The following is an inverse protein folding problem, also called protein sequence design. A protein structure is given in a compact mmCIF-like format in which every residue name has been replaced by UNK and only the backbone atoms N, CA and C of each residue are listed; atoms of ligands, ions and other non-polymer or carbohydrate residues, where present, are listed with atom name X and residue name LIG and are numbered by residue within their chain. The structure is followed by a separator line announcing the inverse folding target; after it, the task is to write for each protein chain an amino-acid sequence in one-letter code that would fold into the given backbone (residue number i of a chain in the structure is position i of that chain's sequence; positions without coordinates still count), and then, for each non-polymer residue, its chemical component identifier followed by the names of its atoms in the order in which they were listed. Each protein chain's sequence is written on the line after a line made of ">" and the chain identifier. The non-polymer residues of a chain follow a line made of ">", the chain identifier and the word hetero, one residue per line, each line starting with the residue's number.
data_IF_985126133118
#
_entry.id   IF_985126133118
#
_cell.length_a   1.000
_cell.length_b   1.000
_cell.length_c   1.000
_cell.angle_alpha   90.00
_cell.angle_beta   90.00
_cell.angle_gamma   90.00
#
_symmetry.space_group_name_H-M   'P 1'
#
loop_
_entity.id
_entity.type
_entity.pdbx_description
1 polymer ?
#
# COMPACT_ATOMS: atom_id res chain seq x y z
N UNK A 1 52.21 -88.67 45.97
CA UNK A 1 51.56 -87.72 45.74
C UNK A 1 51.95 -86.62 45.54
N UNK A 2 51.39 -85.84 44.38
CA UNK A 2 50.51 -85.97 43.29
C UNK A 2 49.29 -85.68 44.07
N UNK A 3 48.40 -84.84 43.42
CA UNK A 3 48.53 -83.58 42.85
C UNK A 3 47.30 -82.56 42.87
N UNK A 4 47.00 -81.51 42.43
CA UNK A 4 47.71 -80.56 41.20
C UNK A 4 47.16 -79.57 40.97
N UNK A 5 48.28 -78.33 40.51
CA UNK A 5 47.48 -77.36 39.89
C UNK A 5 46.52 -76.34 40.67
N UNK A 6 46.77 -74.54 40.85
CA UNK A 6 46.04 -73.92 40.25
C UNK A 6 47.56 -73.03 40.13
N UNK A 7 47.49 -72.16 38.73
CA UNK A 7 48.36 -71.03 37.93
C UNK A 7 47.32 -69.95 37.45
N UNK A 8 47.51 -68.90 38.02
CA UNK A 8 46.99 -67.56 36.89
C UNK A 8 48.26 -66.36 36.87
N UNK A 9 48.41 -66.61 36.08
CA UNK A 9 49.76 -65.55 35.92
C UNK A 9 49.71 -63.88 35.94
N UNK A 10 49.83 -62.91 36.80
CA UNK A 10 49.79 -61.54 36.25
C UNK A 10 51.13 -61.48 35.59
N UNK A 11 50.90 -60.67 34.66
CA UNK A 11 51.90 -60.15 33.24
C UNK A 11 51.12 -59.05 32.49
N UNK A 12 51.21 -57.62 32.96
CA UNK A 12 50.46 -56.73 31.87
C UNK A 12 51.60 -56.16 31.60
N UNK A 13 51.34 -56.19 30.27
CA UNK A 13 52.24 -55.29 29.31
C UNK A 13 52.41 -53.93 29.08
N UNK A 14 54.05 -53.36 28.74
CA UNK A 14 54.14 -52.31 28.07
C UNK A 14 52.95 -51.26 27.23
N UNK A 15 52.49 -50.38 27.25
CA UNK A 15 51.85 -49.60 26.46
C UNK A 15 52.79 -48.48 25.31
N UNK A 16 52.54 -48.85 24.36
CA UNK A 16 53.17 -48.24 23.13
C UNK A 16 52.72 -46.80 23.01
N UNK A 17 53.36 -45.74 23.05
CA UNK A 17 53.57 -44.55 23.04
C UNK A 17 52.89 -44.00 21.40
N UNK A 18 52.04 -44.45 20.73
CA UNK A 18 51.73 -43.52 19.37
C UNK A 18 51.63 -42.07 19.78
N UNK A 19 53.17 -41.53 18.49
CA UNK A 19 52.40 -40.03 18.46
C UNK A 19 51.43 -39.65 16.95
N UNK A 20 50.42 -39.39 17.10
CA UNK A 20 49.77 -38.61 16.24
C UNK A 20 50.02 -37.24 15.86
N UNK A 21 50.66 -36.69 15.16
CA UNK A 21 50.98 -36.11 14.26
C UNK A 21 49.59 -34.86 13.79
N UNK A 22 49.58 -33.43 14.68
CA UNK A 22 48.38 -32.95 13.78
C UNK A 22 47.93 -32.94 12.64
N UNK A 23 46.93 -33.56 12.27
CA UNK A 23 46.89 -32.70 10.47
C UNK A 23 46.74 -31.69 10.32
N UNK A 24 47.10 -31.25 9.47
CA UNK A 24 47.21 -29.69 9.09
C UNK A 24 45.58 -29.47 8.96
N UNK A 25 45.25 -28.83 9.47
CA UNK A 25 43.60 -27.82 9.05
C UNK A 25 43.31 -27.65 7.44
N UNK A 26 42.74 -28.23 7.05
CA UNK A 26 42.80 -27.98 5.72
C UNK A 26 41.59 -26.61 5.44
N UNK A 27 41.91 -25.43 5.32
CA UNK A 27 41.28 -24.25 5.44
C UNK A 27 40.30 -24.43 4.24
N UNK A 28 39.12 -25.16 4.34
CA UNK A 28 38.19 -25.00 3.60
C UNK A 28 38.05 -23.77 2.31
N UNK A 29 38.45 -23.75 1.45
CA UNK A 29 37.86 -22.78 0.28
C UNK A 29 36.95 -22.06 0.85
N UNK A 30 37.08 -20.68 0.97
CA UNK A 30 36.20 -19.81 0.90
C UNK A 30 35.13 -19.99 0.18
N UNK A 31 33.76 -19.76 0.01
CA UNK A 31 32.61 -19.98 -0.98
C UNK A 31 33.00 -19.34 -1.99
N UNK A 32 33.05 -19.23 -3.02
CA UNK A 32 33.15 -18.72 -4.37
C UNK A 32 32.02 -17.83 -4.23
N UNK A 33 32.38 -16.10 -4.80
CA UNK A 33 31.78 -15.17 -4.54
C UNK A 33 30.43 -15.37 -5.25
N UNK A 34 29.32 -15.31 -5.04
CA UNK A 34 28.40 -15.49 -5.90
C UNK A 34 28.45 -14.60 -6.80
N UNK A 35 28.22 -15.32 -8.25
CA UNK A 35 27.50 -14.86 -9.13
C UNK A 35 26.83 -13.23 -9.15
N UNK A 36 26.75 -12.09 -9.67
CA UNK A 36 26.08 -11.08 -9.74
C UNK A 36 24.17 -11.52 -10.37
N UNK A 37 23.38 -11.29 -9.31
CA UNK A 37 22.26 -11.58 -9.76
C UNK A 37 21.82 -10.95 -10.92
N UNK A 38 21.74 -11.23 -12.16
CA UNK A 38 21.36 -10.23 -13.17
C UNK A 38 20.77 -8.95 -12.81
N UNK A 39 19.92 -8.31 -12.85
CA UNK A 39 19.03 -7.06 -13.00
C UNK A 39 17.54 -7.70 -13.90
N UNK A 40 16.19 -7.12 -13.76
CA UNK A 40 15.33 -7.68 -14.73
C UNK A 40 14.64 -6.27 -15.74
N UNK A 41 14.73 -6.60 -16.59
CA UNK A 41 14.41 -5.77 -17.79
C UNK A 41 12.87 -5.38 -17.85
N UNK A 42 12.62 -4.06 -18.02
CA UNK A 42 11.18 -3.45 -17.95
C UNK A 42 11.03 -2.54 -19.30
N UNK A 43 9.27 -2.68 -19.49
CA UNK A 43 9.28 -1.52 -20.16
C UNK A 43 9.91 -0.32 -19.92
N UNK A 44 10.09 0.85 -20.93
CA UNK A 44 10.39 2.22 -20.39
C UNK A 44 8.78 2.95 -20.14
N UNK A 45 8.95 3.57 -19.01
CA UNK A 45 7.27 4.14 -18.28
C UNK A 45 6.85 5.18 -19.53
N UNK A 46 5.47 5.08 -19.80
CA UNK A 46 4.74 5.55 -20.58
C UNK A 46 4.78 7.02 -20.35
N UNK A 47 5.04 8.03 -21.27
CA UNK A 47 5.03 9.46 -20.82
C UNK A 47 3.45 10.34 -19.90
N UNK A 48 3.69 10.60 -19.04
CA UNK A 48 2.49 11.34 -18.20
C UNK A 48 2.78 12.38 -18.40
N UNK A 49 1.97 13.31 -19.23
CA UNK A 49 1.83 14.73 -18.54
C UNK A 49 2.71 15.31 -19.77
N UNK A 50 2.82 16.93 -20.19
CA UNK A 50 3.92 17.46 -21.24
C UNK A 50 5.30 17.16 -20.53
N UNK A 51 6.48 17.12 -21.13
CA UNK A 51 7.52 17.61 -20.86
C UNK A 51 7.88 19.12 -20.61
N UNK A 52 8.66 19.04 -19.97
CA UNK A 52 9.50 20.49 -19.54
C UNK A 52 10.92 20.66 -20.10
N UNK A 53 10.97 21.69 -20.02
CA UNK A 53 12.38 21.74 -21.28
C UNK A 53 12.68 23.15 -20.68
N UNK A 54 14.64 23.27 -20.64
CA UNK A 54 15.40 24.43 -20.58
C UNK A 54 16.39 24.58 -21.42
N UNK A 55 17.07 25.52 -22.42
CA UNK A 55 18.59 25.52 -22.28
C UNK A 55 19.20 25.90 -21.65
N UNK A 56 20.68 24.83 -21.08
CA UNK A 56 21.00 24.89 -19.89
C UNK A 56 22.61 25.30 -20.44
N UNK A 57 23.63 26.05 -20.22
CA UNK A 57 24.79 26.32 -20.58
C UNK A 57 25.92 25.62 -19.38
N UNK A 58 27.02 25.96 -19.96
CA UNK A 58 28.38 25.80 -18.90
C UNK A 58 28.27 26.37 -18.32
N UNK A 59 27.44 27.77 -17.58
CA UNK A 59 26.75 28.54 -16.26
C UNK A 59 26.49 27.92 -15.19
N UNK A 60 25.56 26.40 -15.82
CA UNK A 60 24.53 25.40 -14.92
C UNK A 60 23.29 25.84 -14.94
N UNK A 61 22.63 25.84 -13.95
CA UNK A 61 21.21 25.85 -14.04
C UNK A 61 20.23 24.74 -13.20
N UNK A 62 18.92 25.40 -12.86
CA UNK A 62 17.88 24.05 -11.99
C UNK A 62 17.07 23.91 -13.72
N UNK A 63 16.18 22.68 -13.47
CA UNK A 63 15.20 22.66 -14.47
C UNK A 63 13.90 21.60 -13.12
N UNK A 64 12.99 22.45 -13.09
CA UNK A 64 11.95 21.41 -11.88
C UNK A 64 10.77 20.97 -13.12
N UNK A 65 10.20 20.50 -12.75
CA UNK A 65 8.64 19.43 -13.34
C UNK A 65 7.65 20.69 -12.43
N UNK A 66 6.62 20.62 -13.02
CA UNK A 66 5.35 21.76 -13.30
C UNK A 66 4.50 21.45 -11.63
N UNK A 67 4.41 20.42 -11.28
CA UNK A 67 4.20 20.53 -9.66
C UNK A 67 5.06 20.25 -8.68
N UNK A 68 6.32 20.54 -9.45
CA UNK A 68 7.63 20.59 -8.60
C UNK A 68 8.00 19.34 -7.79
N UNK A 69 7.69 18.21 -8.31
CA UNK A 69 8.05 16.77 -7.78
C UNK A 69 9.23 16.93 -7.55
N UNK A 70 9.69 16.86 -8.67
CA UNK A 70 11.33 16.71 -9.16
C UNK A 70 11.71 17.93 -9.77
N UNK A 71 13.43 18.14 -9.21
CA UNK A 71 13.90 19.16 -9.91
C UNK A 71 15.66 18.75 -10.05
N UNK A 72 15.90 18.90 -11.07
CA UNK A 72 17.57 18.66 -11.89
C UNK A 72 18.27 19.76 -11.85
N UNK A 73 19.08 19.66 -11.09
CA UNK A 73 20.23 20.84 -11.02
C UNK A 73 21.50 20.28 -11.70
N UNK A 74 22.01 20.96 -12.60
CA UNK A 74 23.39 20.72 -13.20
C UNK A 74 23.97 22.26 -13.02
N UNK A 75 25.32 22.13 -11.95
CA UNK A 75 26.19 22.56 -11.44
C UNK A 75 26.85 23.10 -12.61
N UNK A 76 27.58 24.34 -12.45
CA UNK A 76 28.51 25.00 -13.52
C UNK A 76 30.11 24.21 -13.94
N UNK A 77 30.01 24.28 -14.99
CA UNK A 77 31.10 23.21 -15.86
C UNK A 77 30.37 21.85 -16.07
N UNK A 78 29.32 21.29 -15.86
CA UNK A 78 29.17 20.03 -15.78
C UNK A 78 28.66 19.92 -17.51
N UNK A 79 28.48 20.99 -17.98
CA UNK A 79 28.20 21.08 -19.76
C UNK A 79 28.93 21.86 -20.34
N UNK A 80 29.74 21.18 -21.31
CA UNK A 80 30.24 22.33 -22.50
C UNK A 80 30.24 23.20 -23.29
N UNK A 81 28.46 23.09 -23.39
CA UNK A 81 27.94 24.11 -24.55
C UNK A 81 26.01 24.06 -23.82
N UNK A 82 25.44 25.24 -24.63
CA UNK A 82 24.26 25.43 -24.21
C UNK A 82 23.70 23.95 -24.77
N UNK A 83 22.95 23.42 -24.05
CA UNK A 83 22.08 22.20 -24.25
C UNK A 83 20.82 22.29 -24.14
N UNK A 84 20.17 22.05 -24.75
CA UNK A 84 18.52 21.55 -24.33
C UNK A 84 17.90 20.22 -23.60
N UNK A 85 18.15 20.99 -22.55
CA UNK A 85 17.49 19.59 -21.35
C UNK A 85 15.99 19.76 -21.30
N UNK A 86 15.73 18.22 -21.31
CA UNK A 86 14.61 18.13 -20.91
C UNK A 86 14.42 17.07 -19.89
N UNK A 87 12.88 17.34 -19.13
CA UNK A 87 12.67 16.42 -18.28
C UNK A 87 10.85 15.89 -18.58
N UNK A 88 10.22 15.15 -18.27
CA UNK A 88 9.28 14.48 -18.83
C UNK A 88 8.91 13.14 -17.61
N UNK A 89 7.85 13.07 -16.56
CA UNK A 89 6.87 12.48 -15.91
C UNK A 89 6.91 11.05 -16.45
N UNK A 90 7.29 10.32 -16.06
CA UNK A 90 6.83 8.53 -16.83
C UNK A 90 6.03 7.59 -15.58
N UNK A 91 5.47 6.54 -16.25
CA UNK A 91 5.33 5.63 -15.02
C UNK A 91 6.33 4.78 -14.47
N UNK A 92 6.73 4.63 -13.37
CA UNK A 92 7.56 4.28 -12.82
C UNK A 92 7.83 2.72 -13.07
N UNK A 93 8.55 2.35 -13.12
CA UNK A 93 9.04 0.82 -14.10
C UNK A 93 10.13 0.17 -13.01
N UNK A 94 10.91 1.02 -12.26
CA UNK A 94 12.03 0.12 -11.29
C UNK A 94 11.09 -0.64 -10.54
N UNK A 95 11.40 -1.81 -10.34
CA UNK A 95 11.55 -2.91 -9.25
C UNK A 95 11.48 -2.23 -7.84
N UNK A 96 10.29 -2.43 -7.12
CA UNK A 96 10.63 -1.47 -5.67
C UNK A 96 10.46 0.09 -6.12
N UNK A 97 9.79 0.18 -7.02
CA UNK A 97 9.60 1.85 -7.45
C UNK A 97 8.54 2.37 -6.73
N UNK A 98 8.65 3.45 -6.48
CA UNK A 98 7.58 5.07 -5.62
C UNK A 98 7.57 5.88 -6.51
N UNK A 99 6.25 6.41 -6.65
CA UNK A 99 6.15 7.84 -6.77
C UNK A 99 6.24 7.52 -8.40
N UNK A 100 6.27 8.87 -9.22
CA UNK A 100 6.54 8.73 -10.70
C UNK A 100 8.07 8.24 -11.14
N UNK A 101 8.49 7.66 -12.19
CA UNK A 101 9.81 7.64 -12.97
C UNK A 101 9.97 8.85 -13.68
N UNK A 102 11.21 9.25 -14.43
CA UNK A 102 11.85 10.64 -14.97
C UNK A 102 12.06 10.45 -16.27
N UNK A 103 11.88 10.51 -17.41
CA UNK A 103 12.83 10.60 -18.54
C UNK A 103 13.57 11.67 -18.73
N UNK A 104 14.62 11.66 -19.71
CA UNK A 104 15.56 12.96 -19.36
C UNK A 104 15.99 12.76 -21.21
N UNK A 105 16.16 14.00 -21.71
CA UNK A 105 16.66 14.45 -22.84
C UNK A 105 17.68 15.82 -22.59
N UNK A 106 18.84 15.08 -23.78
CA UNK A 106 19.22 14.52 -24.67
C UNK A 106 19.47 12.88 -23.34
N UNK A 107 19.07 12.29 -23.93
CA UNK A 107 19.18 10.49 -23.04
C UNK A 107 20.68 10.05 -23.27
N UNK A 108 21.04 9.49 -22.17
CA UNK A 108 22.41 9.48 -21.85
C UNK A 108 23.48 10.24 -21.46
N UNK A 109 23.06 11.52 -21.40
CA UNK A 109 23.68 12.28 -21.94
C UNK A 109 24.83 12.35 -20.45
N UNK A 110 26.48 12.42 -21.01
CA UNK A 110 27.58 11.69 -20.00
C UNK A 110 28.01 13.73 -19.52
N UNK A 111 27.80 13.81 -18.17
CA UNK A 111 27.93 15.82 -17.36
C UNK A 111 29.42 15.19 -16.77
N UNK A 112 30.46 16.54 -17.04
CA UNK A 112 31.94 16.63 -16.83
C UNK A 112 31.95 16.76 -14.91
N UNK A 113 30.64 16.94 -14.10
CA UNK A 113 30.19 17.26 -13.16
C UNK A 113 28.93 16.30 -12.41
N UNK A 114 29.06 15.99 -11.87
CA UNK A 114 27.38 15.43 -11.28
C UNK A 114 26.36 16.30 -11.36
N UNK A 115 25.35 15.59 -11.65
CA UNK A 115 24.05 16.52 -11.54
C UNK A 115 23.43 16.35 -10.52
N UNK A 116 22.49 17.19 -9.27
CA UNK A 116 21.50 16.31 -8.41
C UNK A 116 20.40 16.71 -8.93
N UNK A 117 19.77 15.19 -8.78
CA UNK A 117 18.12 14.82 -8.57
C UNK A 117 17.68 15.62 -7.28
N UNK A 118 16.70 16.30 -6.92
CA UNK A 118 15.68 16.40 -6.26
C UNK A 118 14.10 16.12 -6.11
N UNK A 119 14.16 15.02 -5.08
CA UNK A 119 12.71 14.77 -5.48
C UNK A 119 11.60 14.57 -4.20
N UNK A 120 10.95 15.83 -4.20
CA UNK A 120 10.03 16.52 -2.90
C UNK A 120 9.01 15.41 -2.40
N UNK A 121 8.87 13.82 -2.05
CA UNK A 121 8.29 13.00 -2.00
C UNK A 121 7.23 13.62 -0.84
N UNK A 122 6.18 12.71 -1.08
CA UNK A 122 4.62 13.21 -0.55
C UNK A 122 4.81 11.92 0.72
N UNK A 123 3.75 12.06 1.58
CA UNK A 123 3.62 10.77 3.11
C UNK A 123 3.23 9.58 2.34
N UNK A 124 2.41 9.80 1.35
CA UNK A 124 1.70 8.56 0.65
C UNK A 124 2.49 8.14 -0.78
N UNK A 125 4.02 8.89 -1.35
CA UNK A 125 4.69 8.27 -1.96
C UNK A 125 5.76 6.89 -0.89
N UNK A 126 6.12 7.26 0.33
CA UNK A 126 6.47 6.48 1.24
C UNK A 126 5.14 5.10 2.38
N UNK A 127 4.04 5.05 1.88
CA UNK A 127 3.31 4.29 2.68
C UNK A 127 3.18 3.10 2.42
N UNK A 128 3.25 2.50 3.79
CA UNK A 128 4.14 0.78 3.96
C UNK A 128 5.42 0.50 3.90
N UNK A 129 6.24 1.96 3.67
CA UNK A 129 7.71 2.25 3.66
C UNK A 129 8.29 2.94 4.71
N UNK A 130 9.08 3.47 4.89
CA UNK A 130 9.85 4.76 5.15
C UNK A 130 10.78 5.72 4.53
N UNK A 131 11.14 6.71 5.10
CA UNK A 131 11.91 7.77 3.78
C UNK A 131 13.11 7.45 3.62
N UNK A 132 13.79 6.81 5.14
CA UNK A 132 15.00 5.72 4.88
C UNK A 132 15.34 4.68 4.44
N UNK A 133 14.34 4.32 3.73
CA UNK A 133 14.26 3.25 2.90
C UNK A 133 14.43 3.76 1.01
N UNK A 134 14.11 5.09 0.99
CA UNK A 134 14.39 5.47 -0.06
C UNK A 134 15.68 5.27 -1.07
N UNK A 135 15.86 4.73 -2.64
CA UNK A 135 16.88 4.80 -3.08
C UNK A 135 16.70 5.54 -4.69
N UNK A 136 17.65 5.65 -4.84
CA UNK A 136 17.50 5.90 -6.77
C UNK A 136 17.69 5.17 -7.15
N UNK A 137 17.02 4.58 -8.30
CA UNK A 137 16.94 3.57 -9.63
C UNK A 137 17.32 4.27 -10.57
N UNK A 138 18.12 3.76 -11.54
CA UNK A 138 18.44 4.36 -13.21
C UNK A 138 18.65 3.11 -14.01
N UNK A 139 17.87 3.54 -15.43
CA UNK A 139 17.39 2.43 -16.33
C UNK A 139 18.50 2.42 -17.29
N UNK A 140 18.81 1.18 -17.70
CA UNK A 140 19.96 0.98 -18.42
C UNK A 140 19.91 0.68 -19.71
N UNK A 141 20.32 0.91 -20.80
CA UNK A 141 20.38 0.74 -22.40
C UNK A 141 19.58 -0.26 -22.74
N UNK A 142 19.51 -2.05 -22.03
CA UNK A 142 19.18 -2.75 -21.64
C UNK A 142 17.93 -3.17 -21.29
N UNK A 143 17.25 -2.07 -20.49
CA UNK A 143 16.31 -2.05 -19.79
C UNK A 143 16.57 -2.64 -18.30
N UNK A 144 17.65 -3.09 -18.12
CA UNK A 144 17.57 -3.29 -16.60
C UNK A 144 17.72 -2.56 -16.03
N UNK A 145 17.22 -2.58 -14.48
CA UNK A 145 17.84 -1.12 -13.83
C UNK A 145 18.82 -1.26 -12.36
N UNK A 146 19.46 -0.21 -12.90
CA UNK A 146 20.15 0.10 -11.20
C UNK A 146 20.38 0.88 -10.05
N UNK A 147 20.12 0.25 -8.96
CA UNK A 147 19.41 1.05 -7.57
C UNK A 147 21.10 2.03 -7.07
N UNK A 148 20.79 2.93 -6.09
CA UNK A 148 21.59 3.05 -5.25
C UNK A 148 20.77 3.63 -4.08
N UNK A 149 21.66 3.41 -2.60
CA UNK A 149 21.19 4.29 -1.20
C UNK A 149 21.64 5.30 -0.44
N UNK A 150 22.63 5.54 -0.96
CA UNK A 150 23.19 6.59 -0.61
C UNK A 150 23.14 8.13 -0.90
N UNK A 151 21.60 8.22 -0.68
CA UNK A 151 20.62 9.73 -1.18
C UNK A 151 20.63 10.44 0.48
N UNK A 152 20.98 11.75 -0.09
CA UNK A 152 20.49 12.51 1.15
C UNK A 152 19.35 12.75 1.36
N UNK A 153 19.07 12.48 2.28
CA UNK A 153 17.26 12.69 3.05
C UNK A 153 17.38 13.78 4.15
N UNK A 154 16.40 14.67 3.73
CA UNK A 154 15.93 15.46 4.62
C UNK A 154 14.70 15.75 4.91
N UNK A 155 14.36 14.82 6.01
CA UNK A 155 12.73 14.49 6.54
C UNK A 155 11.99 15.61 6.34
N UNK A 156 12.42 16.68 6.66
CA UNK A 156 11.70 17.54 7.67
C UNK A 156 10.91 18.61 6.15
N UNK A 157 11.65 18.68 5.00
CA UNK A 157 10.96 19.28 4.03
C UNK A 157 11.12 18.39 3.10
N UNK A 158 10.62 17.18 3.57
CA UNK A 158 10.75 16.12 2.73
C UNK A 158 11.14 16.16 1.02
N UNK A 159 12.45 15.86 1.52
CA UNK A 159 13.30 15.55 0.40
C UNK A 159 14.55 14.74 0.30
N UNK A 160 14.78 14.07 -0.78
CA UNK A 160 15.26 13.00 -1.42
C UNK A 160 16.34 13.32 -2.33
N UNK A 161 17.33 13.53 -1.93
CA UNK A 161 18.11 13.95 -3.36
C UNK A 161 19.34 12.84 -3.51
N UNK A 162 19.51 12.73 -4.64
CA UNK A 162 20.31 12.09 -5.26
C UNK A 162 21.37 12.29 -6.25
N UNK A 163 22.97 12.12 -6.66
CA UNK A 163 23.63 12.32 -7.42
C UNK A 163 24.03 11.82 -8.93
N UNK A 164 23.80 12.17 -10.04
CA UNK A 164 23.86 11.93 -10.99
C UNK A 164 24.73 11.91 -12.03
N UNK A 165 26.24 11.06 -12.82
CA UNK A 165 26.91 11.57 -13.82
C UNK A 165 26.25 11.65 -14.97
N UNK A 166 25.22 10.80 -15.40
CA UNK A 166 24.53 10.58 -16.48
C UNK A 166 22.97 10.45 -16.53
N UNK A 167 22.45 11.41 -17.72
CA UNK A 167 21.06 11.67 -18.28
C UNK A 167 20.39 10.30 -18.14
N UNK A 168 20.32 9.68 -17.14
CA UNK A 168 19.16 8.26 -17.84
C UNK A 168 17.91 7.96 -17.43
N UNK A 169 16.67 7.87 -17.64
CA UNK A 169 15.80 7.62 -17.56
C UNK A 169 15.83 6.91 -15.71
N UNK A 170 15.29 7.88 -14.76
CA UNK A 170 15.62 7.89 -13.33
C UNK A 170 14.15 7.43 -12.55
N UNK A 171 14.03 7.21 -11.24
CA UNK A 171 12.83 6.66 -10.59
C UNK A 171 13.63 6.53 -9.03
N UNK A 172 12.50 6.77 -8.31
CA UNK A 172 12.75 6.37 -6.43
C UNK A 172 12.18 5.22 -6.85
N UNK A 173 12.96 4.15 -5.38
CA UNK A 173 12.34 3.34 -5.32
C UNK A 173 12.40 2.80 -3.68
N UNK A 174 11.74 1.89 -3.01
CA UNK A 174 12.09 1.19 -2.04
C UNK A 174 12.90 0.21 -1.63
N UNK A 175 13.66 0.26 -0.67
CA UNK A 175 14.70 -0.35 -0.54
C UNK A 175 13.88 -1.87 0.71
N UNK A 176 12.70 -1.50 1.32
CA UNK A 176 12.18 -2.09 2.20
C UNK A 176 10.91 -1.48 2.29
N UNK A 177 9.94 -2.46 2.00
CA UNK A 177 8.75 -1.96 2.44
C UNK A 177 7.45 -2.86 2.78
N UNK A 178 5.97 -2.79 3.24
CA UNK A 178 5.76 -3.85 3.63
C UNK A 178 4.03 -3.68 2.97
N UNK A 179 3.88 -5.00 2.34
CA UNK A 179 2.26 -4.98 1.15
C UNK A 179 1.21 -5.73 2.36
N UNK A 180 -0.20 -5.63 2.66
CA UNK A 180 -0.28 -4.03 1.64
C UNK A 180 -0.19 -3.11 2.77
N UNK A 181 0.52 -2.33 1.50
CA UNK A 181 0.81 -0.31 2.12
C UNK A 181 -0.52 -0.14 3.45
N UNK A 182 -1.37 -0.24 2.66
CA UNK A 182 -3.24 0.15 3.10
C UNK A 182 -4.36 -0.62 2.97
N UNK A 183 -5.05 -1.10 3.49
CA UNK A 183 -6.34 -1.87 3.19
C UNK A 183 -7.72 -0.85 4.27
N UNK A 184 -8.69 -1.55 3.17
CA UNK A 184 -9.64 -1.86 4.10
C UNK A 184 -10.35 -3.07 4.04
N UNK A 185 -10.76 -3.33 4.98
CA UNK A 185 -11.33 -4.53 5.77
C UNK A 185 -12.69 -4.83 6.65
N UNK A 186 -13.51 -5.97 7.07
CA UNK A 186 -14.99 -6.00 7.13
C UNK A 186 -14.38 -6.64 8.73
N UNK A 187 -15.63 -6.53 9.71
CA UNK A 187 -15.12 -7.48 10.91
C UNK A 187 -14.74 -8.97 10.83
N UNK A 188 -13.88 -9.23 11.19
CA UNK A 188 -13.96 -10.41 11.31
C UNK A 188 -12.94 -11.14 9.99
N UNK A 189 -12.93 -9.81 9.19
CA UNK A 189 -11.57 -10.38 8.07
C UNK A 189 -10.24 -10.67 9.15
N UNK A 190 -9.73 -11.18 7.81
CA UNK A 190 -8.08 -11.41 7.91
C UNK A 190 -7.17 -10.99 6.76
N UNK A 191 -6.11 -10.25 7.41
CA UNK A 191 -5.31 -9.41 5.70
C UNK A 191 -3.82 -10.19 6.92
N UNK A 192 -3.26 -10.88 5.35
CA UNK A 192 -1.35 -11.23 5.41
C UNK A 192 -1.02 -9.82 5.22
N UNK A 193 0.34 -9.60 5.94
CA UNK A 193 0.70 -8.66 5.42
C UNK A 193 2.25 -9.05 5.67
N UNK A 194 2.80 -8.65 4.50
CA UNK A 194 4.12 -9.38 4.07
C UNK A 194 5.49 -7.79 4.06
N UNK A 195 6.39 -8.49 4.49
CA UNK A 195 7.42 -7.14 4.39
C UNK A 195 8.85 -7.85 3.22
N UNK A 196 9.05 -6.90 2.19
CA UNK A 196 9.76 -7.11 0.80
C UNK A 196 10.95 -6.53 1.50
N UNK A 197 11.92 -7.02 0.58
CA UNK A 197 13.59 -6.03 0.86
C UNK A 197 13.53 -6.48 -0.87
N UNK A 198 14.55 -5.51 -1.63
CA UNK A 198 14.85 -5.22 -2.59
C UNK A 198 16.44 -5.88 -2.55
N UNK A 199 16.86 -7.03 -3.24
CA UNK A 199 18.22 -7.44 -2.78
C UNK A 199 19.30 -7.16 -3.62
N UNK A 200 20.98 -7.36 -3.69
CA UNK A 200 21.82 -6.78 -4.33
C UNK A 200 22.59 -6.00 -3.43
N UNK A 201 22.66 -5.50 -2.32
CA UNK A 201 23.79 -4.84 -1.22
C UNK A 201 25.32 -5.69 -1.72
N UNK A 202 25.76 -4.55 -2.28
CA UNK A 202 27.44 -4.38 -2.12
C UNK A 202 27.89 -3.59 -0.92
N UNK A 203 28.76 -4.40 -0.63
CA UNK A 203 29.60 -3.65 0.57
C UNK A 203 30.03 -2.96 -0.11
N UNK A 204 30.68 -1.54 0.14
CA UNK A 204 31.28 -0.44 -0.19
C UNK A 204 32.68 -0.38 0.74
N UNK A 205 33.44 0.66 -0.19
CA UNK A 205 34.52 1.01 0.92
C UNK A 205 35.39 2.20 0.37
N UNK A 206 35.88 3.12 1.08
CA UNK A 206 35.87 4.63 1.31
C UNK A 206 36.26 4.90 0.06
N UNK A 207 37.04 4.35 -0.88
CA UNK A 207 37.40 4.80 -1.74
C UNK A 207 36.41 4.49 -3.23
N UNK A 208 35.09 4.23 -3.03
CA UNK A 208 34.07 3.95 -3.81
C UNK A 208 33.59 4.84 -4.89
N UNK A 209 33.58 5.09 -5.76
CA UNK A 209 33.14 6.14 -6.95
C UNK A 209 31.30 5.91 -6.78
N UNK A 210 30.82 7.23 -7.54
CA UNK A 210 29.46 7.76 -7.89
C UNK A 210 28.93 5.96 -8.35
N UNK A 211 29.62 5.31 -9.25
CA UNK A 211 28.96 4.41 -10.33
C UNK A 211 29.38 3.09 -9.50
N UNK A 212 29.80 2.92 -8.59
CA UNK A 212 30.41 1.64 -7.56
C UNK A 212 29.19 1.35 -6.43
N UNK A 213 28.58 2.74 -6.40
CA UNK A 213 26.78 2.36 -5.68
C UNK A 213 25.64 2.18 -6.35
N UNK A 214 25.81 1.67 -7.59
CA UNK A 214 24.92 0.98 -8.42
C UNK A 214 24.74 -0.62 -8.05
N UNK A 215 23.58 -1.00 -7.74
CA UNK A 215 23.35 -2.27 -8.03
C UNK A 215 22.42 -3.09 -8.81
N UNK A 216 22.43 -3.93 -9.31
CA UNK A 216 21.20 -4.51 -10.17
C UNK A 216 19.61 -4.48 -9.20
N UNK A 217 19.03 -4.09 -9.41
CA UNK A 217 17.76 -4.31 -8.90
C UNK A 217 16.78 -5.64 -9.96
N UNK A 218 16.56 -6.36 -8.76
CA UNK A 218 15.95 -7.73 -8.99
C UNK A 218 14.74 -7.85 -9.13
N UNK A 219 13.67 -8.35 -8.87
CA UNK A 219 12.39 -8.77 -8.06
C UNK A 219 12.89 -8.76 -6.62
N UNK A 220 11.92 -7.87 -5.98
CA UNK A 220 11.70 -7.90 -4.43
C UNK A 220 11.96 -9.52 -3.90
N UNK A 221 11.88 -9.47 -2.80
CA UNK A 221 11.89 -11.06 -2.36
C UNK A 221 11.44 -10.41 -0.56
N UNK A 222 10.96 -11.68 -0.04
CA UNK A 222 9.86 -11.72 1.66
C UNK A 222 10.85 -11.42 1.86
N UNK A 223 11.45 -10.78 3.02
CA UNK A 223 12.18 -11.03 4.20
C UNK A 223 12.12 -11.98 5.16
N UNK A 224 13.56 -12.60 5.74
CA UNK A 224 12.99 -13.85 6.18
C UNK A 224 12.25 -13.09 8.23
N UNK A 225 11.98 -14.39 8.94
CA UNK A 225 11.12 -13.93 10.07
C UNK A 225 12.42 -13.52 11.20
N UNK A 226 13.78 -13.57 11.30
CA UNK A 226 15.00 -13.03 11.62
C UNK A 226 15.11 -11.61 11.81
N UNK A 227 14.84 -11.45 10.32
CA UNK A 227 15.43 -9.77 9.93
C UNK A 227 14.12 -8.78 10.52
N UNK A 228 13.16 -9.22 10.90
CA UNK A 228 12.37 -8.57 11.75
C UNK A 228 11.85 -8.70 13.37
N UNK A 229 11.39 -8.02 13.63
CA UNK A 229 10.85 -7.54 15.47
C UNK A 229 9.64 -6.98 15.77
N UNK A 230 9.15 -6.82 16.71
CA UNK A 230 8.20 -5.79 17.44
C UNK A 230 7.09 -5.65 16.25
N UNK A 231 6.42 -7.01 16.02
CA UNK A 231 5.42 -6.83 15.32
C UNK A 231 4.20 -5.69 16.18
N UNK A 232 3.81 -4.81 15.92
CA UNK A 232 2.35 -4.27 16.97
C UNK A 232 1.36 -3.54 15.95
N UNK A 233 0.01 -3.85 16.98
CA UNK A 233 -1.02 -2.84 16.67
C UNK A 233 -1.38 -2.09 16.69
N UNK A 234 -1.69 -0.77 16.51
CA UNK A 234 -1.32 0.96 16.72
C UNK A 234 -0.29 1.05 17.97
N UNK A 235 0.94 0.30 17.65
CA UNK A 235 1.79 0.30 19.00
C UNK A 235 1.97 -0.55 20.25
N UNK A 236 0.92 -1.24 20.20
CA UNK A 236 1.01 -2.52 20.99
C UNK A 236 1.27 -3.60 21.14
N UNK A 237 1.92 -4.68 21.18
CA UNK A 237 2.08 -5.97 21.08
C UNK A 237 0.87 -6.42 21.38
N UNK A 238 0.70 -7.52 20.45
CA UNK A 238 -0.66 -8.40 20.26
C UNK A 238 -0.24 -9.63 19.78
N UNK A 239 0.84 -10.26 20.06
CA UNK A 239 1.35 -11.46 19.35
C UNK A 239 0.83 -12.80 20.09
N UNK A 240 0.23 -12.51 20.98
CA UNK A 240 0.20 -13.52 22.28
C UNK A 240 -1.32 -13.43 23.16
N UNK A 241 -2.19 -12.11 22.66
CA UNK A 241 -3.20 -12.09 22.95
C UNK A 241 -4.47 -11.53 21.51
N UNK A 242 -5.87 -11.53 22.13
CA UNK A 242 -6.96 -11.08 21.38
C UNK A 242 -7.05 -9.72 22.07
N UNK A 243 -7.14 -8.44 21.42
CA UNK A 243 -8.25 -7.64 21.68
C UNK A 243 -9.27 -7.06 20.69
N UNK A 244 -10.16 -6.63 21.71
CA UNK A 244 -11.67 -6.19 21.25
C UNK A 244 -11.91 -5.03 20.52
N UNK A 245 -10.56 -4.05 20.73
CA UNK A 245 -10.35 -2.79 19.86
C UNK A 245 -9.76 -3.05 18.85
N UNK A 246 -8.62 -3.27 19.02
CA UNK A 246 -7.49 -3.74 18.37
C UNK A 246 -7.26 -5.22 17.24
N UNK A 247 -7.90 -6.40 17.63
CA UNK A 247 -7.82 -7.25 17.04
C UNK A 247 -6.95 -8.44 17.70
N UNK A 248 -6.38 -8.98 16.52
CA UNK A 248 -5.18 -9.99 16.95
C UNK A 248 -3.94 -9.83 15.74
N UNK A 249 -3.09 -10.33 16.09
CA UNK A 249 -1.65 -10.19 15.09
C UNK A 249 -1.08 -11.72 15.32
N UNK A 250 -0.73 -12.22 14.21
CA UNK A 250 0.05 -13.83 14.61
C UNK A 250 0.91 -13.33 13.51
N UNK A 251 2.50 -13.22 13.96
CA UNK A 251 3.44 -13.24 13.39
C UNK A 251 3.80 -15.20 12.13
N UNK A 252 4.10 -14.78 11.09
CA UNK A 252 4.99 -16.20 10.88
C UNK A 252 6.65 -16.28 11.80
N UNK A 253 6.55 -17.11 11.55
CA UNK A 253 7.92 -17.78 12.27
C UNK A 253 9.24 -17.85 11.79
N UNK A 254 8.90 -18.16 10.23
CA UNK A 254 9.88 -18.54 8.73
C UNK A 254 9.66 -17.29 7.92
N UNK A 255 9.11 -16.47 7.99
CA UNK A 255 9.35 -15.04 7.14
C UNK A 255 8.84 -14.01 7.31
N UNK A 256 9.02 -12.49 7.19
CA UNK A 256 8.68 -11.40 7.63
C UNK A 256 7.17 -11.20 7.19
N UNK A 257 5.93 -12.24 7.52
CA UNK A 257 4.95 -11.95 7.47
C UNK A 257 4.36 -11.55 8.50
N UNK A 258 2.79 -11.42 8.85
CA UNK A 258 1.73 -11.75 10.09
C UNK A 258 0.80 -11.42 9.61
N UNK A 259 -0.55 -12.55 10.35
CA UNK A 259 -1.78 -12.14 9.93
C UNK A 259 -2.36 -11.60 10.77
N UNK A 260 -3.21 -10.02 10.23
CA UNK A 260 -3.86 -9.11 10.91
C UNK A 260 -5.61 -9.80 11.17
N UNK A 261 -6.10 -9.94 12.35
CA UNK A 261 -7.36 -10.48 12.25
C UNK A 261 -8.46 -8.85 12.90
N UNK A 262 -9.04 -8.45 12.42
CA UNK A 262 -9.98 -7.63 12.30
C UNK A 262 -10.92 -8.06 13.35
N UNK A 263 -11.27 -7.47 14.84
CA UNK A 263 -12.36 -7.30 15.77
C UNK A 263 -13.34 -7.64 15.24
N UNK A 264 -14.43 -8.71 15.67
CA UNK A 264 -15.65 -9.27 15.43
C UNK A 264 -17.04 -8.38 16.35
N UNK A 265 -16.02 -6.71 16.43
CA UNK A 265 -17.21 -6.20 16.47
C UNK A 265 -16.43 -4.39 16.35
N UNK A 266 -16.93 -3.51 16.15
CA UNK A 266 -16.35 -2.31 15.26
C UNK A 266 -15.73 -1.63 16.64
N UNK A 267 -14.29 -1.10 16.38
CA UNK A 267 -13.70 -0.32 17.38
C UNK A 267 -13.98 1.20 17.15
N UNK A 268 -13.89 1.66 18.57
CA UNK A 268 -14.07 3.23 18.61
C UNK A 268 -13.17 4.03 17.74
N UNK A 269 -11.85 3.38 17.40
CA UNK A 269 -11.03 3.94 16.21
C UNK A 269 -11.04 2.78 15.37
N UNK A 270 -11.88 3.33 13.73
CA UNK A 270 -11.43 2.14 12.77
C UNK A 270 -10.27 2.51 11.88
N UNK A 271 -9.44 3.02 12.39
CA UNK A 271 -8.15 2.97 11.92
C UNK A 271 -6.89 2.68 12.64
N UNK A 272 -6.28 1.99 12.26
CA UNK A 272 -5.24 0.70 12.56
C UNK A 272 -4.05 1.08 11.77
N UNK A 273 -3.01 1.19 12.30
CA UNK A 273 -1.67 1.25 12.00
C UNK A 273 -0.84 -0.47 12.27
N UNK A 274 -0.49 -1.36 11.85
CA UNK A 274 0.51 -2.23 11.93
C UNK A 274 1.62 -2.32 11.24
N UNK A 275 2.92 -2.08 12.52
CA UNK A 275 4.37 -1.62 12.17
C UNK A 275 5.25 -3.07 12.84
N UNK A 276 6.06 -2.51 12.00
CA UNK A 276 7.19 -3.91 12.04
C UNK A 276 8.70 -2.84 12.25
N UNK A 277 9.68 -3.80 13.67
CA UNK A 277 10.96 -3.18 13.44
C UNK A 277 11.76 -3.90 12.30
N UNK A 278 12.35 -3.61 11.21
CA UNK A 278 13.47 -4.45 10.37
C UNK A 278 14.70 -4.19 10.76
N UNK A 279 15.60 -5.26 10.98
CA UNK A 279 16.48 -5.26 11.39
C UNK A 279 18.05 -5.22 10.19
N UNK A 280 18.32 -3.57 10.10
CA UNK A 280 19.62 -3.58 8.86
C UNK A 280 21.06 -4.29 8.98
N UNK A 281 21.13 -5.11 8.25
CA UNK A 281 22.05 -6.21 8.89
C UNK A 281 23.35 -5.83 8.20
N UNK A 282 24.29 -5.77 9.58
CA UNK A 282 25.34 -5.25 9.54
C UNK A 282 25.57 -4.21 10.38
N UNK A 283 24.19 -3.70 10.60
CA UNK A 283 24.31 -2.64 11.72
C UNK A 283 23.12 -2.98 13.17
N UNK A 284 23.38 -1.57 14.62
CA UNK A 284 22.43 -1.83 15.23
C UNK A 284 21.09 -0.86 14.67
N UNK A 285 20.73 -0.52 13.39
CA UNK A 285 20.47 0.42 13.08
C UNK A 285 18.80 -0.28 12.83
N UNK A 286 17.61 0.30 12.81
CA UNK A 286 16.24 -0.58 12.82
C UNK A 286 15.18 -0.08 11.90
N UNK A 287 14.71 0.15 10.57
CA UNK A 287 13.85 0.90 10.13
C UNK A 287 12.34 0.20 10.64
N UNK A 288 11.09 1.01 10.86
CA UNK A 288 10.37 1.07 11.26
C UNK A 288 9.18 1.05 9.92
N UNK A 289 8.17 0.13 9.65
CA UNK A 289 7.86 0.22 8.31
C UNK A 289 6.31 -0.23 9.03
N UNK A 290 5.07 0.55 8.60
CA UNK A 290 3.81 0.79 8.98
C UNK A 290 2.93 0.71 7.93
N UNK A 291 1.88 0.04 7.91
CA UNK A 291 0.80 -0.50 7.00
C UNK A 291 -0.43 -0.02 7.90
N UNK A 292 -1.12 0.97 6.76
CA UNK A 292 -2.35 1.65 7.31
C UNK A 292 -3.70 0.72 6.91
N UNK A 293 -4.27 0.28 8.06
CA UNK A 293 -5.93 -0.71 7.41
C UNK A 293 -6.92 0.54 8.15
N UNK A 294 -7.74 0.15 7.72
CA UNK A 294 -9.14 0.93 7.61
C UNK A 294 -10.14 0.09 8.04
N UNK A 295 -10.67 -0.03 9.15
CA UNK A 295 -11.74 -1.03 9.70
C UNK A 295 -13.24 -0.28 8.63
N UNK A 296 -13.88 -1.19 8.07
CA UNK A 296 -15.34 -0.92 7.80
C UNK A 296 -16.67 -1.94 8.48
N UNK A 297 -17.48 -1.23 8.98
CA UNK A 297 -18.68 -2.15 9.00
C UNK A 297 -19.55 -3.03 8.44
N UNK A 298 -20.09 -4.12 8.44
CA UNK A 298 -20.76 -4.81 7.38
C UNK A 298 -21.76 -3.88 6.78
N UNK A 299 -22.43 -2.29 7.05
CA UNK A 299 -22.99 -1.77 6.43
C UNK A 299 -22.57 -0.17 6.48
N UNK A 300 -22.36 0.77 5.68
CA UNK A 300 -22.05 2.03 5.87
C UNK A 300 -22.81 3.19 4.54
N UNK A 301 -22.73 4.32 5.10
CA UNK A 301 -22.96 5.38 4.19
C UNK A 301 -22.52 6.53 4.02
N UNK A 302 -22.31 7.23 3.31
CA UNK A 302 -22.40 9.13 3.29
C UNK A 302 -23.38 10.22 2.77
N UNK A 303 -24.08 10.72 3.51
CA UNK A 303 -24.97 11.43 3.28
C UNK A 303 -24.56 13.23 3.51
N UNK A 304 -25.14 14.29 2.74
CA UNK A 304 -24.55 15.16 3.32
C UNK A 304 -22.81 15.89 3.48
N UNK A 305 -22.50 15.03 3.39
CA UNK A 305 -20.87 15.27 3.91
C UNK A 305 -20.72 14.28 5.57
N UNK A 306 -21.78 13.88 6.11
CA UNK A 306 -21.13 12.87 6.94
C UNK A 306 -20.90 11.37 6.44
N UNK A 307 -19.85 10.78 7.11
CA UNK A 307 -20.00 8.92 6.83
C UNK A 307 -20.08 8.88 8.38
N UNK A 308 -21.14 7.96 7.64
CA UNK A 308 -21.17 6.69 9.09
C UNK A 308 -20.41 5.12 8.41
N UNK A 309 -19.54 4.57 8.83
CA UNK A 309 -18.72 3.48 8.40
C UNK A 309 -19.41 2.33 9.04
N UNK A 310 -19.94 2.39 10.16
CA UNK A 310 -20.94 0.91 10.83
C UNK A 310 -22.82 1.34 11.03
N UNK A 311 -23.15 1.71 10.00
CA UNK A 311 -24.77 1.87 10.05
C UNK A 311 -25.34 0.73 10.73
N UNK A 312 -26.72 0.55 11.76
CA UNK A 312 -26.95 -0.04 11.95
C UNK A 312 -28.04 -0.21 11.04
N UNK A 313 -28.91 -1.77 10.40
CA UNK A 313 -29.94 -2.38 9.41
C UNK A 313 -31.36 -1.63 9.71
N UNK A 314 -31.88 -0.66 9.79
CA UNK A 314 -32.86 -0.34 10.35
C UNK A 314 -34.42 -1.45 9.89
N UNK A 315 -33.69 -1.65 8.43
CA UNK A 315 -34.74 -2.21 7.34
C UNK A 315 -33.86 -3.14 6.43
N UNK A 316 -34.54 -4.66 6.22
CA UNK A 316 -33.81 -5.49 5.30
C UNK A 316 -35.09 -6.61 4.77
N UNK A 317 -35.64 -6.37 3.05
CA UNK A 317 -36.21 -6.83 2.34
C UNK A 317 -35.44 -7.45 0.87
N UNK A 318 -35.40 -8.82 0.77
CA UNK A 318 -35.24 -9.27 -0.58
C UNK A 318 -36.18 -10.12 -0.83
N UNK A 319 -36.77 -10.28 -1.91
CA UNK A 319 -37.72 -11.24 -3.13
C UNK A 319 -37.25 -11.76 -4.23
N UNK A 320 -37.15 -12.20 -4.74
CA UNK A 320 -36.24 -12.24 -6.05
C UNK A 320 -37.43 -12.35 -7.23
N UNK A 321 -37.22 -11.26 -8.22
CA UNK A 321 -38.69 -11.13 -9.17
C UNK A 321 -39.46 -9.80 -8.84
N UNK A 322 -39.21 -9.21 -7.49
CA UNK A 322 -40.29 -8.87 -6.94
C UNK A 322 -39.05 -7.40 -6.48
N UNK A 323 -38.82 -7.58 -4.97
CA UNK A 323 -38.40 -6.12 -4.97
C UNK A 323 -37.10 -6.31 -3.62
N UNK A 324 -36.30 -5.79 -3.90
CA UNK A 324 -35.04 -5.40 -2.51
C UNK A 324 -35.65 -4.17 -2.07
N UNK A 325 -34.97 -4.01 -0.70
CA UNK A 325 -35.00 -2.29 0.37
C UNK A 325 -33.78 -2.95 1.22
N UNK A 326 -33.11 -1.78 1.41
CA UNK A 326 -32.37 -1.52 2.65
C UNK A 326 -32.71 -0.46 3.49
N UNK A 327 -32.55 0.18 4.42
CA UNK A 327 -32.58 1.10 5.27
C UNK A 327 -31.25 0.80 6.40
N UNK A 328 -30.90 2.02 6.67
CA UNK A 328 -29.40 2.18 7.48
C UNK A 328 -29.58 3.27 8.18
N UNK A 329 -29.03 3.62 9.89
CA UNK A 329 -29.01 4.52 10.00
C UNK A 329 -27.36 4.91 11.40
N UNK A 330 -27.23 5.61 11.29
CA UNK A 330 -26.02 5.73 12.26
C UNK A 330 -26.27 5.70 13.41
N UNK A 331 -25.30 4.87 14.34
CA UNK A 331 -25.36 4.36 15.66
C UNK A 331 -26.32 3.03 15.34
N UNK A 332 -26.04 2.18 16.30
CA UNK A 332 -27.16 0.97 16.72
C UNK A 332 -28.80 1.79 16.66
N UNK A 333 -29.55 2.14 16.24
CA UNK A 333 -30.93 2.52 16.94
C UNK A 333 -31.37 1.96 17.63
N UNK A 334 -31.15 1.99 19.16
CA UNK A 334 -32.10 1.92 20.23
C UNK A 334 -32.92 3.02 20.39
N UNK A 335 -34.40 3.18 20.60
CA UNK A 335 -34.91 4.30 20.37
C UNK A 335 -35.13 5.57 21.05
N UNK A 336 -34.49 6.47 20.94
CA UNK A 336 -34.63 7.81 21.26
C UNK A 336 -33.54 8.97 20.66
N UNK A 337 -32.35 8.56 20.08
CA UNK A 337 -31.83 9.76 19.46
C UNK A 337 -32.58 10.53 18.85
N UNK A 338 -32.46 12.03 18.96
CA UNK A 338 -33.28 12.72 17.98
C UNK A 338 -32.86 13.21 16.61
N UNK A 339 -31.55 13.13 16.32
CA UNK A 339 -30.87 13.64 15.07
C UNK A 339 -29.77 13.09 14.31
N UNK A 340 -30.50 11.73 14.19
CA UNK A 340 -29.43 10.66 13.50
C UNK A 340 -29.79 10.85 12.18
N UNK A 341 -28.78 10.65 11.29
CA UNK A 341 -28.32 10.37 9.75
C UNK A 341 -29.31 9.28 9.33
N UNK A 342 -30.10 8.82 8.08
CA UNK A 342 -30.31 7.73 7.83
C UNK A 342 -30.39 8.11 6.01
N UNK A 343 -30.40 6.52 5.79
CA UNK A 343 -30.67 6.29 3.64
C UNK A 343 -31.26 5.01 3.79
N UNK A 344 -32.17 5.05 3.27
CA UNK A 344 -32.75 4.09 2.05
C UNK A 344 -32.96 3.89 0.89
N UNK A 345 -32.37 2.48 0.29
CA UNK A 345 -32.32 1.97 -0.79
C UNK A 345 -33.46 1.26 -1.43
N UNK A 346 -34.16 1.06 -2.12
CA UNK A 346 -35.06 0.24 -2.76
C UNK A 346 -35.15 0.17 -4.30
N UNK A 347 -35.42 -0.99 -4.45
CA UNK A 347 -35.26 -1.33 -6.22
C UNK A 347 -36.59 -2.31 -6.29
N UNK A 348 -37.92 -1.38 -6.75
CA UNK A 348 -39.38 -2.11 -6.40
C UNK A 348 -39.61 -2.32 -8.09
N UNK A 349 -40.28 -3.74 -7.69
CA UNK A 349 -40.35 -4.85 -9.25
C UNK A 349 -38.69 -5.31 -9.77
N UNK A 350 -38.75 -6.18 -10.51
CA UNK A 350 -37.78 -6.70 -11.04
C UNK A 350 -36.48 -7.14 -10.48
N UNK A 351 -35.95 -6.97 -8.86
CA UNK A 351 -35.21 -7.53 -8.73
C UNK A 351 -34.67 -8.95 -8.85
N UNK A 352 -33.53 -8.85 -9.86
CA UNK A 352 -32.67 -9.66 -10.20
C UNK A 352 -32.00 -10.98 -9.48
N UNK A 353 -31.54 -10.21 -8.58
CA UNK A 353 -29.80 -10.55 -8.00
C UNK A 353 -29.10 -10.01 -7.88
N UNK A 354 -27.68 -10.50 -8.75
CA UNK A 354 -26.76 -9.51 -8.68
C UNK A 354 -26.52 -8.80 -10.35
N UNK A 355 -26.07 -7.70 -10.18
CA UNK A 355 -25.65 -6.66 -11.23
C UNK A 355 -25.55 -5.14 -10.91
N UNK A 356 -26.23 -4.63 -12.05
CA UNK A 356 -26.25 -2.90 -11.98
C UNK A 356 -26.85 -2.32 -12.21
N UNK A 357 -28.03 -1.79 -11.46
CA UNK A 357 -29.60 -1.35 -11.72
C UNK A 357 -29.17 0.44 -11.74
N UNK A 358 -29.75 1.16 -12.17
CA UNK A 358 -29.72 2.72 -12.73
C UNK A 358 -31.05 3.26 -12.99
N UNK A 359 -30.76 4.50 -12.54
CA UNK A 359 -31.87 5.48 -12.88
C UNK A 359 -31.58 7.00 -13.30
N UNK A 360 -32.16 7.61 -13.93
CA UNK A 360 -31.83 9.27 -14.31
C UNK A 360 -32.93 9.74 -14.99
N UNK A 361 -32.98 11.20 -15.01
CA UNK A 361 -33.72 12.04 -16.05
C UNK A 361 -35.34 11.99 -15.37
N UNK A 362 -36.68 11.66 -15.86
CA UNK A 362 -37.48 11.50 -15.76
C UNK A 362 -38.57 10.30 -15.87
N UNK A 363 -38.11 9.51 -15.66
CA UNK A 363 -38.50 8.22 -15.65
C UNK A 363 -38.83 7.35 -14.64
N UNK A 364 -40.09 6.84 -15.05
CA UNK A 364 -40.90 6.06 -13.80
C UNK A 364 -39.51 4.58 -12.77
N UNK A 365 -38.66 5.59 -12.19
CA UNK A 365 -37.81 4.55 -12.16
C UNK A 365 -37.65 3.94 -10.99
N UNK A 366 -37.71 2.46 -11.23
CA UNK A 366 -37.54 1.14 -10.50
C UNK A 366 -37.33 1.63 -8.72
N UNK A 367 -35.49 2.17 -9.58
CA UNK A 367 -34.21 2.25 -8.28
C UNK A 367 -34.82 4.07 -7.41
N UNK A 368 -35.23 3.48 -6.52
CA UNK A 368 -35.33 4.82 -5.49
C UNK A 368 -34.29 4.85 -4.58
N UNK A 369 -33.38 6.27 -3.68
CA UNK A 369 -32.70 6.30 -2.80
C UNK A 369 -32.67 7.41 -1.84
N UNK A 370 -33.59 7.59 -0.64
CA UNK A 370 -33.87 8.33 0.20
C UNK A 370 -33.22 7.89 1.22
N UNK A 371 -32.72 9.53 2.18
CA UNK A 371 -32.16 9.94 3.38
C UNK A 371 -33.07 10.99 3.83
N UNK A 372 -32.38 11.05 5.36
CA UNK A 372 -32.64 12.18 6.14
C UNK A 372 -31.15 12.56 6.96
N UNK A 373 -31.14 13.55 6.53
CA UNK A 373 -29.61 13.64 7.53
C UNK A 373 -29.67 14.73 8.77
N UNK A 374 -28.93 14.73 10.05
CA UNK A 374 -29.20 14.74 11.45
C UNK A 374 -29.66 16.19 11.58
N UNK A 375 -30.03 16.88 10.30
CA UNK A 375 -31.18 18.16 10.92
C UNK A 375 -32.05 17.95 10.31
N UNK A 376 -32.82 16.77 10.30
CA UNK A 376 -34.54 16.26 9.79
C UNK A 376 -34.58 16.86 8.31
N UNK A 377 -33.62 17.11 7.34
CA UNK A 377 -33.76 17.64 6.22
C UNK A 377 -33.87 16.54 5.35
N UNK A 378 -34.92 16.24 4.91
CA UNK A 378 -34.86 14.45 3.96
C UNK A 378 -35.05 15.29 2.82
N UNK A 379 -34.38 14.22 2.02
CA UNK A 379 -33.62 14.11 0.91
C UNK A 379 -33.73 13.07 -0.28
N UNK A 380 -34.71 12.96 -1.55
CA UNK A 380 -34.86 12.36 -2.51
C UNK A 380 -34.32 12.18 -3.45
N UNK A 381 -34.15 11.01 -4.20
CA UNK A 381 -33.62 10.46 -5.39
C UNK A 381 -34.70 11.51 -6.37
N UNK A 382 -35.69 11.07 -6.26
CA UNK A 382 -36.51 12.25 -6.87
C UNK A 382 -37.44 13.23 -6.59
N UNK A 383 -37.56 14.51 -7.26
CA UNK A 383 -38.52 15.09 -6.83
C UNK A 383 -39.77 15.77 -8.13
N UNK A 384 -40.07 16.62 -7.50
CA UNK A 384 -41.40 17.67 -8.57
C UNK A 384 -41.07 18.70 -8.53
N UNK A 385 -40.52 19.86 -9.73
CA UNK A 385 -40.50 21.25 -9.52
C UNK A 385 -42.07 21.78 -10.00
N UNK A 386 -42.14 22.88 -9.73
CA UNK A 386 -43.69 23.76 -9.72
C UNK A 386 -44.28 23.25 -11.05
N UNK A 387 -43.32 23.48 -12.12
CA UNK A 387 -43.08 23.43 -13.59
C UNK A 387 -42.48 22.60 -14.21
N UNK A 388 -43.18 21.33 -14.09
CA UNK A 388 -42.44 20.17 -15.03
C UNK A 388 -43.08 18.78 -14.51
N UNK A 389 -42.04 17.34 -15.58
CA UNK A 389 -42.63 16.32 -14.63
C UNK A 389 -41.56 15.52 -13.99
N UNK A 390 -41.62 14.84 -13.77
CA UNK A 390 -40.87 14.33 -12.44
C UNK A 390 -39.48 14.15 -12.40
N UNK A 391 -38.49 14.89 -11.78
CA UNK A 391 -36.96 14.30 -11.91
C UNK A 391 -36.08 13.44 -11.28
N UNK A 392 -35.87 12.90 -11.36
CA UNK A 392 -34.48 12.41 -10.77
C UNK A 392 -33.12 11.77 -11.17
N UNK A 393 -32.72 12.05 -10.07
CA UNK A 393 -30.70 12.12 -9.86
C UNK A 393 -30.59 11.22 -10.19
N UNK A 394 -29.12 11.34 -11.18
CA UNK A 394 -28.30 10.10 -11.69
C UNK A 394 -28.07 8.72 -10.24
N UNK A 395 -28.61 7.56 -10.35
CA UNK A 395 -28.36 6.44 -9.26
C UNK A 395 -27.93 5.31 -9.98
N UNK A 396 -26.99 4.65 -9.37
CA UNK A 396 -26.58 3.31 -9.44
C UNK A 396 -26.38 2.65 -7.68
N UNK A 397 -27.22 1.38 -8.16
CA UNK A 397 -26.72 0.02 -7.05
C UNK A 397 -26.11 -0.96 -8.08
N UNK A 398 -25.20 -1.24 -7.24
CA UNK A 398 -24.34 -2.47 -7.64
C UNK A 398 -24.42 -3.21 -6.76
N UNK A 399 -25.09 -4.42 -6.98
CA UNK A 399 -25.31 -6.07 -5.96
C UNK A 399 -24.14 -6.39 -6.50
N UNK A 400 -23.11 -6.89 -5.70
CA UNK A 400 -22.22 -7.92 -5.82
C UNK A 400 -22.60 -9.08 -5.29
N UNK A 401 -22.71 -9.43 -4.39
CA UNK A 401 -23.33 -11.02 -3.87
C UNK A 401 -24.76 -11.21 -3.83
N UNK A 402 -25.44 -12.23 -4.30
CA UNK A 402 -26.73 -12.68 -3.61
C UNK A 402 -26.94 -13.71 -3.61
N UNK A 403 -27.07 -14.16 -2.56
CA UNK A 403 -27.85 -15.69 -1.82
C UNK A 403 -29.16 -15.94 -1.64
N UNK A 404 -30.04 -16.59 -2.84
CA UNK A 404 -31.40 -16.61 -2.81
C UNK A 404 -32.02 -17.13 -1.50
N UNK A 405 -31.23 -18.65 -1.80
CA UNK A 405 -31.77 -19.57 -0.42
C UNK A 405 -31.28 -18.76 0.77
N UNK A 406 -29.99 -18.45 1.61
CA UNK A 406 -29.96 -17.59 2.67
C UNK A 406 -30.75 -15.95 2.70
N UNK A 407 -30.93 -15.51 1.73
CA UNK A 407 -31.43 -14.42 1.53
C UNK A 407 -30.45 -13.22 1.78
N UNK A 408 -29.02 -13.68 1.53
CA UNK A 408 -28.28 -12.50 1.82
C UNK A 408 -27.99 -11.52 0.30
N UNK A 409 -27.65 -10.06 0.66
CA UNK A 409 -27.85 -9.62 -0.73
C UNK A 409 -26.12 -8.88 -0.02
N UNK A 410 -25.23 -8.36 -0.60
CA UNK A 410 -24.33 -7.29 -0.65
C UNK A 410 -24.06 -6.46 -1.45
N UNK A 411 -24.14 -5.46 -1.76
CA UNK A 411 -23.36 -4.64 -2.77
C UNK A 411 -23.10 -3.13 -2.18
N UNK A 412 -23.15 -2.36 -2.95
CA UNK A 412 -22.49 -0.76 -2.71
C UNK A 412 -23.83 0.13 -3.93
N UNK A 413 -23.93 1.64 -3.69
CA UNK A 413 -24.87 2.11 -4.22
C UNK A 413 -24.25 3.95 -4.24
N UNK A 414 -24.55 4.36 -5.01
CA UNK A 414 -24.56 5.91 -4.93
C UNK A 414 -25.47 6.55 -5.96
N UNK A 415 -25.34 8.20 -5.78
CA UNK A 415 -26.24 8.89 -6.73
C UNK A 415 -26.34 10.23 -6.18
N UNK A 416 -27.09 11.29 -6.92
CA UNK A 416 -27.47 12.42 -6.30
C UNK A 416 -28.81 12.38 -5.57
N UNK A 417 -29.13 12.98 -4.34
CA UNK A 417 -30.34 13.22 -3.59
C UNK A 417 -30.65 15.17 -3.81
N UNK A 418 -32.09 15.23 -4.15
CA UNK A 418 -32.52 16.24 -4.17
C UNK A 418 -33.19 16.59 -2.96
N UNK A 419 -33.18 18.15 -2.74
CA UNK A 419 -34.08 18.27 -1.19
C UNK A 419 -34.94 19.32 -1.90
N UNK A 420 -36.16 19.89 -2.32
CA UNK A 420 -37.28 20.92 -3.22
C UNK A 420 -38.03 21.45 -2.32
N UNK A 421 -38.10 22.60 -1.71
CA UNK A 421 -38.95 23.18 -1.07
C UNK A 421 -40.35 23.81 -1.81
N UNK A 422 -41.49 23.07 -2.18
CA UNK A 422 -42.23 23.53 -3.36
C UNK A 422 -43.29 24.96 -2.69
N UNK A 423 -43.06 25.88 -1.48
CA UNK A 423 -43.29 26.69 -1.72
C UNK A 423 -42.76 27.54 -1.47
N UNK A 424 -41.13 27.97 -1.76
CA UNK A 424 -39.87 28.96 -1.81
C UNK A 424 -39.67 28.45 -3.11
N UNK A 425 -39.63 27.74 -3.91
CA UNK A 425 -39.13 27.18 -5.30
C UNK A 425 -37.59 26.88 -4.85
N UNK A 426 -36.74 26.76 -4.02
CA UNK A 426 -35.86 26.54 -3.44
C UNK A 426 -36.00 24.94 -3.74
N UNK A 427 -34.69 24.53 -4.59
CA UNK A 427 -34.08 23.46 -5.10
C UNK A 427 -32.59 23.24 -4.14
N UNK A 428 -31.97 22.07 -3.94
CA UNK A 428 -30.69 21.69 -3.31
C UNK A 428 -30.72 20.35 -3.90
N UNK A 429 -29.13 20.07 -4.03
CA UNK A 429 -28.52 18.97 -4.56
C UNK A 429 -27.46 18.29 -3.83
N UNK A 430 -27.11 17.16 -2.92
CA UNK A 430 -26.24 16.35 -2.40
C UNK A 430 -26.38 14.82 -2.77
N UNK A 431 -24.91 15.02 -2.62
CA UNK A 431 -24.59 13.38 -3.10
C UNK A 431 -24.66 12.20 -2.01
N UNK A 432 -25.15 11.30 -2.57
CA UNK A 432 -25.40 9.97 -1.25
C UNK A 432 -24.30 8.84 -2.23
N UNK A 433 -24.00 8.08 -0.81
CA UNK A 433 -22.63 7.17 -1.20
C UNK A 433 -23.19 5.77 -0.29
N UNK A 434 -22.99 4.50 -0.16
CA UNK A 434 -22.58 3.62 0.37
C UNK A 434 -22.36 1.87 0.10
N UNK A 435 -22.54 1.32 0.81
CA UNK A 435 -22.31 -0.35 0.49
C UNK A 435 -23.06 -0.42 2.06
N UNK A 436 -23.34 -1.98 1.86
CA UNK A 436 -24.19 -2.85 2.74
C UNK A 436 -24.10 -4.41 2.80
N UNK A 437 -24.30 -5.23 3.24
CA UNK A 437 -23.75 -6.94 3.83
C UNK A 437 -25.08 -7.19 4.82
N UNK A 438 -26.05 -7.71 4.17
CA UNK A 438 -27.52 -7.88 4.92
C UNK A 438 -27.72 -9.47 4.49
N UNK A 439 -28.60 -9.58 5.56
CA UNK A 439 -29.57 -11.12 5.99
C UNK A 439 -30.97 -11.16 6.29
N UNK A 440 -31.56 -11.50 5.41
CA UNK A 440 -32.68 -11.81 6.34
C UNK A 440 -32.15 -13.03 7.74
N UNK A 441 -33.13 -12.48 8.61
CA UNK A 441 -33.33 -13.56 10.04
C UNK A 441 -34.50 -14.39 9.52
#
# INVERSE_FOLDING_TARGET
>A
MHSSRFVLGLLLGGWLLTACQPTANGVDPAPAPTAPVPGIPTEVGKPLGSPIQKTIGPAGGSLSTADNALTLIIPPGALKKDTLITVQPVENKAPGGTGLGYAFSPQNLELAKPAELVWNYQVNDVEGSAPEALGLAVQQPDRTWLGRRDIILNKASRKASARVNKLQPAAFYEQYYMEPAKASLALGESQQLTVYFQSGRRELSDNSTIDDFFTPLTTPEALKAADVKNWRVNGQDLAERVDIQLGHLTPNQTKAEATYLVPGAMPEKNKIAVSVEVLLTGTNAKLMLVSNLTIEGANGFKLNGVTEPNAALLMFMVAHGQAFQVGMAEGSHLAGEENVALVSMSIKQNFTGTGTYTASGSDDSQLFIEGQDRNKKSWSSVYYPRTGGQVVGPLTVKITDYDREKKKVAGQFSGTLHYYDSKTDKHETTSVSGHFRAASL
#
